data_IF_626798699145
#
_entry.id   IF_626798699145
#
_cell.length_a   1.000
_cell.length_b   1.000
_cell.length_c   1.000
_cell.angle_alpha   90.00
_cell.angle_beta   90.00
_cell.angle_gamma   90.00
#
_symmetry.space_group_name_H-M   'P 1'
#
loop_
_entity.id
_entity.type
_entity.pdbx_description
1 polymer ?
#
# COMPACT_ATOMS: atom_id res chain seq x y z
N UNK A 1 -11.49 -6.68 -12.93
CA UNK A 1 -10.53 -6.23 -12.67
C UNK A 1 -8.88 -7.00 -12.97
N UNK A 2 -8.07 -6.04 -13.58
CA UNK A 2 -6.84 -6.08 -14.05
C UNK A 2 -6.03 -6.45 -12.63
N UNK A 3 -5.02 -7.87 -12.93
CA UNK A 3 -4.73 -8.02 -11.82
C UNK A 3 -2.57 -7.79 -12.86
N UNK A 4 -1.53 -7.31 -11.79
CA UNK A 4 -0.09 -7.77 -12.17
C UNK A 4 0.44 -8.22 -10.91
N UNK A 5 0.72 -9.11 -11.12
CA UNK A 5 1.71 -9.79 -10.19
C UNK A 5 3.24 -9.53 -9.89
N UNK A 6 3.94 -8.92 -9.18
CA UNK A 6 5.39 -9.04 -8.69
C UNK A 6 5.62 -9.94 -7.77
N UNK A 7 7.26 -10.23 -8.20
CA UNK A 7 8.29 -11.11 -7.04
C UNK A 7 8.14 -10.18 -5.42
N UNK A 8 7.86 -10.80 -4.80
CA UNK A 8 8.33 -9.81 -2.98
C UNK A 8 9.64 -9.98 -2.77
N UNK A 9 9.99 -8.77 -3.53
CA UNK A 9 11.52 -8.24 -3.17
C UNK A 9 11.65 -7.12 -3.31
N UNK A 10 12.48 -6.26 -2.96
CA UNK A 10 12.65 -4.74 -2.94
C UNK A 10 13.17 -4.40 -4.47
N UNK A 11 13.54 -5.26 -5.07
CA UNK A 11 13.87 -4.84 -6.93
C UNK A 11 12.33 -4.92 -7.61
N UNK A 12 11.15 -4.94 -6.69
CA UNK A 12 10.08 -5.32 -7.34
C UNK A 12 9.54 -3.66 -7.36
N UNK A 13 10.22 -2.77 -6.20
CA UNK A 13 9.44 -1.51 -5.71
C UNK A 13 9.38 -0.25 -6.71
N UNK A 14 10.15 -0.21 -7.24
CA UNK A 14 10.16 0.41 -8.52
C UNK A 14 9.39 0.27 -9.75
N UNK A 15 9.19 -0.96 -10.27
CA UNK A 15 8.31 -1.68 -11.32
C UNK A 15 7.37 -1.16 -10.92
N UNK A 16 6.68 -1.66 -9.32
CA UNK A 16 5.69 -1.55 -8.84
C UNK A 16 4.83 0.63 -8.59
N UNK A 17 6.00 1.13 -8.37
CA UNK A 17 5.75 2.62 -8.38
C UNK A 17 5.40 2.91 -10.02
N UNK A 18 5.94 2.25 -10.93
CA UNK A 18 5.87 2.97 -12.46
C UNK A 18 4.53 2.40 -12.62
N UNK A 19 3.62 1.16 -12.28
CA UNK A 19 2.79 0.62 -12.78
C UNK A 19 1.64 1.56 -12.11
N UNK A 20 1.67 1.63 -11.00
CA UNK A 20 0.72 2.66 -9.91
C UNK A 20 0.73 4.18 -10.58
N UNK A 21 1.74 4.71 -11.25
CA UNK A 21 2.18 5.99 -11.99
C UNK A 21 1.23 5.76 -12.77
N UNK A 22 1.26 4.39 -13.94
CA UNK A 22 0.22 4.50 -15.18
C UNK A 22 -0.79 4.07 -14.74
N UNK A 23 -1.50 3.85 -13.90
CA UNK A 23 -3.21 3.13 -13.66
C UNK A 23 -3.26 4.79 -13.15
N UNK A 24 -2.59 5.50 -12.45
CA UNK A 24 -3.31 6.69 -12.04
C UNK A 24 -3.27 7.82 -13.21
N UNK A 25 -2.29 7.64 -14.29
CA UNK A 25 -2.51 8.47 -15.90
C UNK A 25 -3.71 7.89 -16.37
N UNK A 26 -3.66 6.47 -16.59
CA UNK A 26 -5.09 5.92 -17.25
C UNK A 26 -6.13 6.45 -16.22
N UNK A 27 -5.78 6.78 -14.76
CA UNK A 27 -7.62 7.37 -14.49
C UNK A 27 -7.48 8.62 -14.56
N UNK A 28 -7.00 9.23 -14.98
CA UNK A 28 -6.82 10.80 -14.80
C UNK A 28 -6.78 11.18 -13.15
N UNK A 29 -5.87 10.46 -12.50
CA UNK A 29 -5.58 11.49 -11.22
C UNK A 29 -5.10 12.87 -11.61
N UNK A 30 -4.79 13.96 -10.65
CA UNK A 30 -3.98 14.62 -10.54
C UNK A 30 -2.46 14.20 -9.95
N UNK A 31 -1.79 15.38 -10.33
CA UNK A 31 -0.47 14.68 -9.70
C UNK A 31 -0.13 14.75 -8.47
N UNK A 32 -1.24 15.61 -7.40
CA UNK A 32 -1.21 15.48 -6.45
C UNK A 32 -1.59 13.77 -5.69
N UNK A 33 -2.80 13.67 -6.47
CA UNK A 33 -3.41 12.47 -5.79
C UNK A 33 -2.85 11.38 -6.22
N UNK A 34 -1.84 11.10 -7.68
CA UNK A 34 -1.06 10.44 -7.95
C UNK A 34 0.23 10.18 -7.07
N UNK A 35 0.84 11.24 -6.57
CA UNK A 35 1.80 10.93 -5.67
C UNK A 35 1.64 10.72 -4.28
N UNK A 36 0.26 10.55 -3.78
CA UNK A 36 -0.06 10.51 -2.50
C UNK A 36 -0.49 9.02 -2.60
N UNK A 37 -1.10 8.36 -3.99
CA UNK A 37 -1.12 6.97 -4.10
C UNK A 37 0.07 6.44 -3.57
N UNK A 38 1.17 6.54 -4.41
CA UNK A 38 2.45 6.05 -4.66
C UNK A 38 3.07 5.95 -3.57
N UNK A 39 2.87 7.04 -2.10
CA UNK A 39 3.54 6.93 -1.14
C UNK A 39 2.49 5.69 -0.63
N UNK A 40 1.50 5.78 -0.28
CA UNK A 40 0.59 4.96 0.39
C UNK A 40 0.79 3.67 0.17
N UNK A 41 1.08 2.79 -1.12
CA UNK A 41 0.91 1.74 -2.09
C UNK A 41 2.21 1.47 -1.84
N UNK A 42 3.79 2.35 -1.89
CA UNK A 42 4.83 2.10 -1.36
C UNK A 42 4.92 1.97 0.14
N UNK A 43 4.69 2.16 0.75
CA UNK A 43 4.84 1.85 2.30
C UNK A 43 4.24 0.79 2.52
N UNK A 44 2.73 0.80 2.47
CA UNK A 44 2.22 -0.97 2.49
C UNK A 44 3.35 -2.18 1.50
N UNK A 45 3.63 -1.71 0.43
CA UNK A 45 4.06 -2.51 -0.14
C UNK A 45 5.27 -3.39 0.48
N UNK A 46 6.04 -1.87 0.76
CA UNK A 46 7.71 -2.37 1.77
C UNK A 46 7.34 -3.34 3.17
N UNK A 47 6.56 -2.96 3.73
CA UNK A 47 6.30 -3.29 4.78
C UNK A 47 5.83 -5.13 4.16
N UNK A 48 4.63 -5.40 3.25
CA UNK A 48 4.69 -6.57 3.18
C UNK A 48 5.85 -7.58 2.90
N UNK A 49 7.00 -7.11 1.71
CA UNK A 49 8.16 -7.02 1.20
C UNK A 49 9.15 -8.09 2.80
N UNK A 50 9.32 -6.59 3.11
CA UNK A 50 10.54 -6.38 4.34
C UNK A 50 9.85 -7.60 5.59
N UNK A 51 8.82 -7.64 6.07
CA UNK A 51 8.08 -8.10 7.28
C UNK A 51 7.29 -9.18 6.88
N UNK A 52 6.57 -8.92 6.25
CA UNK A 52 5.73 -10.23 5.99
C UNK A 52 6.22 -11.21 4.88
N UNK A 53 7.09 -10.87 3.89
CA UNK A 53 8.21 -12.40 2.95
C UNK A 53 9.48 -12.59 3.89
N UNK A 54 10.29 -11.53 3.64
CA UNK A 54 11.70 -11.43 3.96
C UNK A 54 12.40 -11.83 5.18
N UNK A 55 11.55 -10.83 6.00
CA UNK A 55 11.64 -11.26 7.74
C UNK A 55 11.26 -12.87 7.98
N UNK A 56 9.88 -12.99 7.41
CA UNK A 56 9.67 -14.61 8.00
C UNK A 56 9.74 -15.86 7.02
N UNK A 57 10.79 -15.19 5.97
CA UNK A 57 11.69 -16.25 5.02
C UNK A 57 10.73 -16.98 4.28
N UNK A 58 9.70 -16.35 3.71
CA UNK A 58 8.77 -16.43 2.90
C UNK A 58 9.30 -16.20 1.36
N UNK A 59 9.01 -17.32 1.06
CA UNK A 59 9.31 -16.53 -0.71
C UNK A 59 8.00 -16.57 -1.63
N UNK A 60 7.54 -15.60 -1.86
CA UNK A 60 6.16 -15.72 -2.58
C UNK A 60 5.84 -14.14 -3.75
N UNK A 61 4.92 -14.43 -4.37
CA UNK A 61 4.47 -12.99 -5.30
C UNK A 61 3.47 -12.17 -4.61
N UNK A 62 3.17 -10.70 -4.35
CA UNK A 62 2.13 -10.01 -4.34
C UNK A 62 1.57 -9.28 -5.79
N UNK A 63 0.36 -9.46 -5.64
CA UNK A 63 -0.39 -9.40 -6.52
C UNK A 63 -1.19 -7.72 -6.51
N UNK A 64 -1.06 -7.20 -7.43
CA UNK A 64 -2.28 -5.99 -7.43
C UNK A 64 -3.23 -5.96 -8.54
N UNK A 65 -3.76 -5.48 -8.10
CA UNK A 65 -5.36 -5.91 -8.67
C UNK A 65 -5.95 -4.47 -8.76
N UNK A 66 -6.79 -4.04 -9.77
CA UNK A 66 -7.02 -2.84 -10.47
C UNK A 66 -8.11 -2.65 -10.60
N UNK A 67 -9.20 -1.82 -10.62
CA UNK A 67 -10.19 -1.30 -11.57
C UNK A 67 -10.30 0.30 -11.95
N UNK A 68 -10.59 0.80 -12.82
CA UNK A 68 -10.49 2.12 -13.34
C UNK A 68 -12.04 2.70 -13.67
N UNK A 69 -12.74 3.39 -12.71
CA UNK A 69 -14.04 3.86 -13.48
C UNK A 69 -14.56 5.41 -13.72
N UNK A 70 -15.38 6.00 -13.94
CA UNK A 70 -15.71 7.53 -14.04
C UNK A 70 -15.43 8.64 -13.01
N UNK A 71 -15.52 7.49 -11.67
CA UNK A 71 -15.49 7.94 -10.42
C UNK A 71 -14.11 8.23 -9.70
N UNK A 72 -13.80 6.84 -10.04
CA UNK A 72 -12.33 6.63 -9.09
C UNK A 72 -11.47 5.26 -9.55
N UNK A 73 -10.43 5.26 -9.02
CA UNK A 73 -9.34 3.86 -9.57
C UNK A 73 -9.52 3.06 -8.02
N UNK A 74 -9.39 2.12 -8.04
CA UNK A 74 -9.56 1.02 -7.01
C UNK A 74 -7.92 0.33 -7.40
N UNK A 75 -7.12 0.18 -5.99
CA UNK A 75 -6.10 -0.31 -5.98
C UNK A 75 -6.12 -1.43 -5.00
N UNK A 76 -5.78 -2.72 -5.29
CA UNK A 76 -5.75 -3.32 -4.07
C UNK A 76 -4.07 -4.17 -3.90
N UNK A 77 -3.50 -4.19 -2.98
CA UNK A 77 -2.33 -5.21 -2.95
C UNK A 77 -2.98 -6.41 -1.88
N UNK A 78 -2.81 -7.62 -2.77
CA UNK A 78 -2.78 -8.70 -2.08
C UNK A 78 -1.61 -9.98 -1.67
N UNK A 79 -1.80 -9.99 -0.79
CA UNK A 79 -0.28 -10.68 -0.03
C UNK A 79 -0.71 -12.22 0.49
N UNK A 80 0.48 -13.17 0.76
CA UNK A 80 0.18 -13.91 1.01
C UNK A 80 0.68 -14.24 2.81
N UNK A 81 1.29 -13.06 2.85
CA UNK A 81 1.96 -12.66 4.45
C UNK A 81 0.83 -13.27 5.62
N UNK A 82 1.52 -13.59 6.82
CA UNK A 82 0.66 -13.48 7.64
C UNK A 82 -0.15 -11.98 8.37
N UNK A 83 -1.53 -12.29 8.42
CA UNK A 83 -2.58 -11.58 8.37
C UNK A 83 -1.91 -10.18 9.35
N UNK A 84 -1.90 -9.58 8.61
CA UNK A 84 -1.31 -8.14 9.96
C UNK A 84 -2.23 -6.76 9.18
N UNK A 85 -3.58 -5.98 9.36
CA UNK A 85 -4.43 -4.75 10.04
C UNK A 85 -3.28 -3.96 10.13
N UNK A 86 -3.14 -2.76 8.77
CA UNK A 86 -2.25 -1.63 8.81
C UNK A 86 -3.44 -0.52 9.39
N UNK A 87 -4.68 -0.76 9.59
CA UNK A 87 -5.51 -0.04 10.62
C UNK A 87 -5.68 -0.30 11.84
N UNK A 88 -5.58 -1.46 12.67
CA UNK A 88 -5.42 -2.35 13.70
C UNK A 88 -4.51 -1.94 15.13
N UNK A 89 -3.39 -1.06 13.87
CA UNK A 89 -1.87 -0.71 14.56
C UNK A 89 -2.17 0.57 15.42
N UNK A 90 -2.61 0.75 17.02
CA UNK A 90 -2.57 2.30 17.63
C UNK A 90 -1.50 2.98 17.00
N UNK A 91 -2.39 4.34 16.83
CA UNK A 91 -1.67 5.87 16.73
C UNK A 91 -0.48 5.78 17.02
N UNK A 92 0.47 6.44 16.81
CA UNK A 92 1.76 6.92 17.53
C UNK A 92 1.36 7.56 18.76
N UNK A 93 2.09 7.34 20.22
CA UNK A 93 2.12 8.17 20.93
C UNK A 93 3.32 8.88 21.57
N UNK A 94 3.00 9.90 22.57
CA UNK A 94 4.05 10.25 22.60
C UNK A 94 5.61 10.38 22.50
N UNK A 95 5.43 9.05 23.41
CA UNK A 95 7.24 7.99 23.62
C UNK A 95 7.48 7.60 21.98
N UNK A 96 6.54 7.55 21.30
CA UNK A 96 7.00 6.95 19.80
C UNK A 96 7.21 8.25 19.16
N UNK A 97 6.61 9.14 19.08
CA UNK A 97 7.43 10.41 18.57
C UNK A 97 8.62 10.63 19.02
N UNK A 98 9.07 10.69 20.15
CA UNK A 98 10.46 10.99 20.64
C UNK A 98 11.51 10.31 20.68
N UNK A 99 11.62 9.08 20.11
CA UNK A 99 12.64 7.81 19.90
C UNK A 99 12.68 8.47 18.65
N UNK A 100 14.01 7.86 18.31
CA UNK A 100 15.20 8.08 17.72
C UNK A 100 14.62 7.23 15.98
N UNK A 101 14.42 7.61 15.03
CA UNK A 101 13.95 7.25 14.17
C UNK A 101 14.12 5.87 14.00
N UNK A 102 15.28 5.04 14.11
CA UNK A 102 15.84 3.68 14.09
C UNK A 102 15.46 3.02 15.53
N UNK A 103 15.11 3.67 16.42
CA UNK A 103 14.28 2.89 18.02
C UNK A 103 13.03 2.73 17.52
N UNK A 104 11.99 3.56 16.09
CA UNK A 104 10.87 3.36 16.23
C UNK A 104 9.80 2.16 16.01
N UNK A 105 8.72 1.56 16.19
CA UNK A 105 7.89 0.62 15.67
C UNK A 105 8.16 0.67 13.72
N UNK A 106 8.32 -0.32 13.40
CA UNK A 106 8.31 -0.26 11.93
C UNK A 106 7.05 -0.20 11.39
N UNK A 107 6.90 0.87 10.31
CA UNK A 107 5.21 0.56 9.36
C UNK A 107 4.12 1.31 10.66
N UNK A 108 4.40 2.24 11.87
CA UNK A 108 3.93 2.49 12.30
C UNK A 108 3.14 4.15 12.54
N UNK A 109 4.43 4.80 12.19
CA UNK A 109 4.16 6.46 11.63
C UNK A 109 3.95 6.13 10.39
N UNK A 110 4.75 5.91 9.51
CA UNK A 110 4.62 5.66 8.05
C UNK A 110 3.36 5.34 7.35
N UNK A 111 2.93 4.30 7.82
CA UNK A 111 1.57 4.08 7.65
C UNK A 111 0.88 4.53 7.60
N UNK A 112 0.32 5.32 8.85
CA UNK A 112 -0.23 6.38 9.60
C UNK A 112 -0.71 7.39 8.98
N UNK A 113 0.38 8.07 8.33
CA UNK A 113 0.37 8.97 7.38
C UNK A 113 0.28 9.59 5.87
N UNK A 114 0.44 8.21 5.36
CA UNK A 114 0.75 7.77 4.14
C UNK A 114 -1.19 7.33 3.86
N UNK A 115 -1.61 6.57 4.51
CA UNK A 115 -3.14 6.43 4.56
C UNK A 115 -3.94 7.51 4.75
N UNK A 116 -3.52 8.55 5.43
CA UNK A 116 -4.17 10.00 5.20
C UNK A 116 -4.49 10.41 3.92
N UNK A 117 -3.01 10.58 2.68
CA UNK A 117 -3.16 10.97 1.90
C UNK A 117 -4.25 10.53 0.89
N UNK A 118 -5.09 8.96 1.28
CA UNK A 118 -5.35 8.54 -0.19
C UNK A 118 -7.18 8.66 0.65
N UNK A 119 -7.95 8.58 -0.44
CA UNK A 119 -9.22 9.13 0.01
C UNK A 119 -9.83 8.02 0.59
N UNK A 120 -9.88 6.69 0.35
CA UNK A 120 -10.51 5.59 1.03
C UNK A 120 -9.43 4.14 1.05
N UNK A 121 -9.24 3.88 2.67
CA UNK A 121 -8.13 2.87 2.81
C UNK A 121 -9.36 1.92 3.33
N UNK A 122 -8.96 0.65 3.28
CA UNK A 122 -9.80 -0.63 4.00
C UNK A 122 -8.75 -2.00 4.17
N UNK A 123 -8.87 -2.69 4.71
CA UNK A 123 -7.73 -4.10 5.25
C UNK A 123 -9.24 -5.11 5.27
N UNK A 124 -8.65 -6.61 4.69
CA UNK A 124 -9.43 -7.36 4.87
C UNK A 124 -8.65 -8.74 4.26
N UNK A 125 -8.75 -9.93 5.12
CA UNK A 125 -8.14 -11.05 5.02
C UNK A 125 -9.10 -11.89 4.60
N UNK A 126 -8.86 -12.74 3.17
CA UNK A 126 -9.92 -13.34 2.87
C UNK A 126 -8.90 -14.90 2.20
N UNK A 127 -9.31 -15.95 2.75
CA UNK A 127 -8.92 -16.99 2.87
C UNK A 127 -7.09 -17.30 2.54
N UNK A 128 -6.80 -16.47 4.11
CA UNK A 128 -5.43 -16.84 4.21
C UNK A 128 -4.93 -15.55 3.22
N UNK A 129 -5.09 -14.38 2.75
CA UNK A 129 -4.34 -13.36 2.00
C UNK A 129 -5.11 -12.13 2.46
N UNK A 130 -4.18 -11.03 2.76
CA UNK A 130 -3.92 -9.89 3.03
C UNK A 130 -4.75 -9.13 1.64
N UNK A 131 -5.28 -8.14 1.88
CA UNK A 131 -5.90 -7.36 0.70
C UNK A 131 -5.86 -5.64 1.47
N UNK A 132 -5.12 -5.30 0.86
CA UNK A 132 -5.41 -3.70 0.98
C UNK A 132 -5.61 -3.16 0.39
N UNK A 133 -6.83 -2.14 0.34
CA UNK A 133 -7.49 -1.54 -0.52
C UNK A 133 -7.52 -0.34 -0.68
N UNK A 134 -6.58 0.33 -1.62
CA UNK A 134 -6.90 2.13 -1.89
C UNK A 134 -7.60 2.54 -2.91
N UNK A 135 -8.46 3.66 -2.58
CA UNK A 135 -9.30 4.18 -3.48
C UNK A 135 -8.95 5.66 -3.49
N UNK A 136 -8.79 6.12 -4.66
CA UNK A 136 -8.65 7.43 -5.19
C UNK A 136 -9.86 7.92 -6.08
N UNK A 137 -10.42 9.35 -5.79
CA UNK A 137 -11.32 9.52 -6.44
C UNK A 137 -10.77 10.52 -7.65
N UNK A 138 -11.53 10.39 -8.43
CA UNK A 138 -10.92 11.20 -9.49
C UNK A 138 -12.30 12.39 -9.42
N UNK A 139 -11.33 13.41 -9.51
CA UNK A 139 -12.02 14.96 -9.86
C UNK A 139 -11.96 15.26 -11.14
N UNK A 140 -13.43 15.03 -11.77
CA UNK A 140 -13.43 15.64 -13.05
C UNK A 140 -14.01 17.44 -12.86
N UNK A 141 -13.08 18.42 -13.90
CA UNK A 141 -12.98 19.30 -14.50
C UNK A 141 -14.66 19.99 -14.14
#
# INVERSE_FOLDING_TARGET
>A
METKSFPGEVDSLDSLRGYIGELSARAGLSKKSTYSLKLAVDEIATNIILYGYEKAGLKADFHVLSEINEQELIVILEDEAAAFDPLAKEMPVDEDLTKPLEDREIGGLGIFLTIQGVDDFSYENVNGRNRNKFIMKVVKP
#
